data_IF_438029362366
#
_entry.id   IF_438029362366
#
_cell.length_a   1.000
_cell.length_b   1.000
_cell.length_c   1.000
_cell.angle_alpha   90.00
_cell.angle_beta   90.00
_cell.angle_gamma   90.00
#
_symmetry.space_group_name_H-M   'P 1'
#
loop_
_entity.id
_entity.type
_entity.pdbx_description
1 polymer ?
#
# COMPACT_ATOMS: atom_id res chain seq x y z
N UNK A 1 -2.03 6.16 6.56
CA UNK A 1 -2.36 4.81 7.02
C UNK A 1 -3.81 5.12 7.59
N UNK A 2 -4.67 4.43 7.55
CA UNK A 2 -6.42 4.40 7.67
C UNK A 2 -6.38 3.39 8.23
N UNK A 3 -6.47 3.29 9.70
CA UNK A 3 -7.43 1.95 10.40
C UNK A 3 -8.45 2.22 10.51
N UNK A 4 -9.22 3.40 10.63
CA UNK A 4 -10.73 4.30 10.35
C UNK A 4 -11.19 3.37 9.27
N UNK A 5 -12.29 3.14 9.88
CA UNK A 5 -13.38 2.62 8.69
C UNK A 5 -13.28 1.54 7.94
N UNK A 6 -12.78 0.65 8.82
CA UNK A 6 -12.92 -0.78 8.75
C UNK A 6 -12.97 -1.55 9.55
N UNK A 7 -13.48 -2.54 9.91
CA UNK A 7 -13.43 -3.72 11.00
C UNK A 7 -13.90 -4.98 10.68
N UNK A 8 -13.48 -5.27 9.13
CA UNK A 8 -13.90 -6.38 8.60
C UNK A 8 -12.77 -7.07 8.69
N UNK A 9 -12.99 -8.92 8.06
CA UNK A 9 -11.95 -9.36 8.05
C UNK A 9 -10.24 -9.24 7.47
N UNK A 10 -9.52 -9.64 7.01
CA UNK A 10 -8.13 -8.83 7.32
C UNK A 10 -7.47 -9.95 6.99
N UNK A 11 -6.59 -9.44 5.17
CA UNK A 11 -5.45 -10.31 4.74
C UNK A 11 -4.57 -9.35 4.93
N UNK A 12 -3.08 -10.27 4.99
CA UNK A 12 -2.01 -9.84 5.02
C UNK A 12 -1.32 -9.79 3.01
N UNK A 13 -1.22 -9.21 2.76
CA UNK A 13 -0.35 -8.74 1.89
C UNK A 13 1.29 -8.77 1.52
N UNK A 14 2.04 -9.98 1.18
CA UNK A 14 3.38 -9.42 1.39
C UNK A 14 4.07 -9.75 -0.35
N UNK A 15 5.31 -8.72 -0.43
CA UNK A 15 5.55 -8.80 -1.65
C UNK A 15 6.75 -8.81 -1.83
N UNK A 16 7.34 -9.32 -3.00
CA UNK A 16 9.05 -9.45 -3.43
C UNK A 16 9.23 -8.71 -4.61
N UNK A 17 10.02 -7.79 -4.63
CA UNK A 17 10.39 -7.43 -5.83
C UNK A 17 11.90 -8.12 -6.16
N UNK A 18 12.69 -8.28 -7.02
CA UNK A 18 13.81 -8.05 -7.73
C UNK A 18 14.66 -7.42 -7.61
N UNK A 19 15.71 -7.34 -6.97
CA UNK A 19 16.83 -6.41 -6.60
C UNK A 19 17.29 -5.70 -7.64
N UNK A 20 17.34 -6.13 -9.22
CA UNK A 20 17.93 -5.88 -10.27
C UNK A 20 16.72 -5.11 -11.07
N UNK A 21 15.20 -5.17 -10.67
CA UNK A 21 14.16 -4.31 -11.20
C UNK A 21 13.66 -3.70 -10.61
N UNK A 22 14.99 -1.93 -10.39
CA UNK A 22 14.96 -0.89 -9.84
C UNK A 22 13.34 0.03 -10.19
N UNK A 23 13.19 -0.14 -11.60
CA UNK A 23 12.33 0.79 -11.87
C UNK A 23 10.70 0.08 -11.62
N UNK A 24 10.64 -1.26 -11.51
CA UNK A 24 9.19 -2.17 -10.72
C UNK A 24 9.45 -1.51 -9.59
N UNK A 25 10.86 -1.51 -9.04
CA UNK A 25 10.48 -1.37 -7.12
C UNK A 25 10.07 0.08 -7.09
N UNK A 26 10.59 1.05 -7.72
CA UNK A 26 9.94 2.63 -7.95
C UNK A 26 8.29 2.84 -8.46
N UNK A 27 7.79 2.11 -9.39
CA UNK A 27 6.40 1.92 -9.40
C UNK A 27 5.94 1.13 -8.43
N UNK A 28 6.27 -0.02 -7.55
CA UNK A 28 5.84 -0.53 -6.84
C UNK A 28 5.13 0.73 -5.19
N UNK A 29 6.50 1.10 -4.55
CA UNK A 29 6.12 2.82 -4.31
C UNK A 29 5.36 3.68 -4.20
N UNK A 30 5.27 4.20 -5.77
CA UNK A 30 4.71 4.92 -6.27
C UNK A 30 2.75 4.07 -5.89
N UNK A 31 2.61 2.93 -6.59
CA UNK A 31 1.38 2.60 -6.17
C UNK A 31 1.50 2.25 -4.86
N UNK A 32 2.01 1.74 -3.79
CA UNK A 32 1.93 2.19 -2.31
C UNK A 32 1.40 3.09 -1.41
N UNK A 33 2.74 3.73 -2.03
CA UNK A 33 2.74 5.31 -0.87
C UNK A 33 2.57 6.66 -1.63
N UNK A 34 1.77 6.19 -2.70
CA UNK A 34 1.42 7.50 -3.41
C UNK A 34 2.87 8.08 -4.15
N UNK A 35 1.96 9.31 -5.10
CA UNK A 35 3.14 9.62 -6.03
C UNK A 35 2.95 11.58 -6.10
N UNK A 36 3.70 12.06 -6.38
CA UNK A 36 3.39 13.11 -6.87
C UNK A 36 3.20 13.54 -8.37
N UNK A 37 1.88 14.42 -8.65
CA UNK A 37 1.67 14.35 -9.66
C UNK A 37 1.57 15.96 -10.61
N UNK A 38 1.53 16.41 -11.80
CA UNK A 38 1.31 17.61 -12.54
C UNK A 38 -0.18 17.74 -12.86
N UNK A 39 -1.08 18.34 -12.51
CA UNK A 39 -2.58 18.00 -13.57
C UNK A 39 -1.98 18.38 -14.75
N UNK A 40 -2.72 17.42 -16.08
CA UNK A 40 -2.57 18.30 -17.60
C UNK A 40 -3.26 19.45 -17.58
N UNK A 41 -3.63 20.36 -17.26
CA UNK A 41 -4.90 21.28 -17.24
C UNK A 41 -3.59 22.80 -17.41
N UNK A 42 -4.12 23.90 -17.77
CA UNK A 42 -3.41 25.17 -17.93
C UNK A 42 -2.26 25.49 -17.06
N UNK A 43 -2.92 25.47 -15.32
CA UNK A 43 -2.41 25.72 -14.20
C UNK A 43 -1.16 24.92 -13.75
N UNK A 44 -1.12 23.43 -14.63
CA UNK A 44 0.02 22.55 -13.88
C UNK A 44 0.11 22.57 -13.01
N UNK A 45 -0.95 22.13 -11.96
CA UNK A 45 -0.94 22.10 -10.43
C UNK A 45 -0.35 20.96 -10.04
N UNK A 46 0.72 20.75 -8.72
CA UNK A 46 1.58 19.33 -8.48
C UNK A 46 0.18 19.37 -7.70
N UNK A 47 -0.13 18.08 -7.68
CA UNK A 47 -1.21 17.67 -6.79
C UNK A 47 -0.45 15.86 -6.39
N UNK A 48 -1.46 15.39 -4.95
CA UNK A 48 -0.37 13.93 -4.61
C UNK A 48 -1.83 12.81 -5.05
N UNK A 49 -1.30 11.93 -5.90
CA UNK A 49 -1.79 10.41 -6.35
C UNK A 49 -1.89 10.02 -5.06
N UNK A 50 -2.84 9.52 -4.11
CA UNK A 50 -2.84 8.78 -3.26
C UNK A 50 -3.10 6.89 -3.99
N UNK A 51 -1.87 6.59 -2.79
CA UNK A 51 -1.60 4.85 -3.07
C UNK A 51 -2.52 4.48 -2.10
N UNK A 52 -2.15 2.70 -2.16
CA UNK A 52 -3.33 2.41 -1.02
C UNK A 52 -2.94 2.51 0.51
N UNK A 53 -1.97 2.84 0.86
CA UNK A 53 -1.76 3.20 2.22
C UNK A 53 -2.26 4.04 2.88
N UNK A 54 -3.32 4.56 1.91
CA UNK A 54 -4.38 6.37 1.57
C UNK A 54 -6.02 5.38 2.14
N UNK A 55 -6.04 4.11 1.63
CA UNK A 55 -6.89 3.40 1.85
C UNK A 55 -8.11 3.06 3.34
N UNK A 56 -9.20 3.00 3.29
CA UNK A 56 -9.55 2.66 4.60
C UNK A 56 -9.13 1.26 5.15
N UNK A 57 -8.79 0.77 6.07
CA UNK A 57 -8.67 -0.25 6.72
C UNK A 57 -6.68 -0.70 6.18
N UNK A 58 -6.07 -0.52 5.54
CA UNK A 58 -4.86 -0.42 5.01
C UNK A 58 -3.98 -0.17 5.79
N UNK A 59 -2.99 -0.85 6.46
CA UNK A 59 -1.81 -0.96 7.60
C UNK A 59 -0.88 -1.19 6.81
N UNK A 60 0.42 -0.56 7.42
CA UNK A 60 1.48 -0.88 6.34
C UNK A 60 2.53 -1.49 7.74
N UNK A 61 2.94 -2.54 7.52
CA UNK A 61 3.55 -3.39 8.88
C UNK A 61 4.89 -3.62 8.80
N UNK A 62 5.43 -3.72 8.15
CA UNK A 62 7.28 -3.83 7.57
C UNK A 62 7.12 -3.57 6.16
N UNK A 63 8.57 -3.64 5.67
CA UNK A 63 8.90 -3.24 4.37
C UNK A 63 7.92 -3.19 3.06
N UNK A 64 7.97 -4.85 3.04
CA UNK A 64 6.80 -4.79 1.75
C UNK A 64 5.83 -6.12 2.21
N UNK A 65 5.44 -5.66 3.79
CA UNK A 65 4.31 -5.94 4.13
C UNK A 65 2.82 -4.93 4.59
N UNK A 66 2.00 -5.49 3.76
CA UNK A 66 0.58 -4.80 4.37
C UNK A 66 -0.29 -5.94 5.10
N UNK A 67 -1.30 -5.23 5.67
CA UNK A 67 -2.64 -5.74 6.20
C UNK A 67 -3.68 -5.06 6.06
N UNK A 68 -5.02 -5.09 4.70
CA UNK A 68 -5.55 -4.63 4.29
C UNK A 68 -7.24 -5.66 4.42
N UNK A 69 -8.37 -4.57 3.80
CA UNK A 69 -9.37 -5.36 3.70
C UNK A 69 -9.60 -6.67 2.68
N UNK A 70 -10.11 -7.63 2.22
CA UNK A 70 -9.96 -8.53 1.14
C UNK A 70 -9.92 -7.82 -0.38
N UNK A 71 -11.16 -6.68 -0.46
CA UNK A 71 -11.00 -6.33 -1.71
C UNK A 71 -9.70 -5.49 -1.94
N UNK A 72 -8.81 -4.96 -1.37
CA UNK A 72 -7.85 -4.16 -1.46
C UNK A 72 -7.04 -5.11 -1.44
N UNK A 73 -6.33 -6.08 -0.95
CA UNK A 73 -6.18 -7.10 -0.99
C UNK A 73 -5.83 -7.88 -2.86
N UNK A 74 -7.05 -8.44 -2.86
CA UNK A 74 -7.53 -9.08 -4.30
C UNK A 74 -6.86 -7.89 -5.44
N UNK A 75 -7.18 -6.66 -5.21
CA UNK A 75 -6.70 -5.48 -6.22
C UNK A 75 -5.54 -5.31 -6.09
N UNK A 76 -4.38 -4.80 -5.29
CA UNK A 76 -3.05 -4.89 -5.10
C UNK A 76 -2.39 -5.97 -5.37
N UNK A 77 -2.97 -7.42 -5.20
CA UNK A 77 -1.74 -8.47 -5.83
C UNK A 77 -1.90 -8.51 -7.30
N UNK A 78 -3.03 -7.96 -7.88
CA UNK A 78 -3.39 -8.33 -9.07
C UNK A 78 -2.60 -7.30 -9.87
N UNK A 79 -2.55 -5.96 -9.49
CA UNK A 79 -1.85 -4.99 -9.96
C UNK A 79 -0.69 -5.08 -9.79
N UNK A 80 0.27 -6.07 -8.70
CA UNK A 80 1.69 -6.03 -8.59
C UNK A 80 1.98 -7.78 -9.63
N UNK A 81 0.80 -8.83 -9.81
CA UNK A 81 1.29 -9.45 -10.36
C UNK A 81 1.31 -8.84 -12.07
N UNK A 82 1.06 -8.30 -12.39
CA UNK A 82 1.01 -7.90 -14.07
C UNK A 82 2.46 -6.56 -14.14
N UNK A 83 2.97 -6.52 -12.91
CA UNK A 83 4.02 -5.77 -13.37
C UNK A 83 5.91 -6.86 -12.84
N UNK A 84 5.05 -8.00 -12.61
CA UNK A 84 6.22 -9.44 -12.28
C UNK A 84 6.69 -9.24 -10.80
N UNK A 85 5.61 -8.95 -10.10
CA UNK A 85 6.31 -8.73 -8.58
C UNK A 85 5.76 -10.32 -8.06
N UNK A 86 5.98 -10.76 -7.29
CA UNK A 86 5.97 -12.06 -6.64
C UNK A 86 4.72 -11.57 -5.05
N UNK A 87 4.12 -12.26 -5.05
CA UNK A 87 3.10 -11.65 -3.92
C UNK A 87 2.46 -12.61 -3.40
N UNK A 88 1.87 -12.54 -2.06
CA UNK A 88 1.61 -13.86 -1.57
C UNK A 88 0.38 -12.90 -0.81
N UNK A 89 -0.58 -13.79 -0.50
CA UNK A 89 -1.79 -13.19 0.63
C UNK A 89 -2.44 -14.21 1.07
N UNK A 90 -2.64 -14.04 2.52
CA UNK A 90 -3.16 -14.59 3.73
C UNK A 90 -4.04 -14.09 4.70
N UNK A 91 -5.39 -14.97 5.08
CA UNK A 91 -6.20 -14.53 6.02
C UNK A 91 -5.41 -13.89 6.96
N UNK A 92 -5.85 -13.15 8.04
CA UNK A 92 -4.78 -13.34 9.54
C UNK A 92 -6.04 -12.31 10.07
N UNK A 93 -6.09 -12.68 11.51
CA UNK A 93 -6.53 -12.78 12.70
C UNK A 93 -5.74 -11.55 13.57
N UNK A 94 -6.24 -10.22 12.92
CA UNK A 94 -5.34 -9.46 14.08
C UNK A 94 -6.16 -8.74 14.13
N UNK A 95 -6.17 -7.72 15.95
CA UNK A 95 -7.16 -7.02 16.16
C UNK A 95 -6.73 -5.39 16.01
N UNK A 96 -7.89 -4.51 16.34
CA UNK A 96 -7.56 -3.03 15.67
C UNK A 96 -6.55 -2.32 17.04
N UNK A 97 -6.69 -2.69 18.15
CA UNK A 97 -5.41 -2.30 18.65
C UNK A 97 -3.95 -2.58 18.63
N UNK A 98 -4.10 -4.10 18.37
CA UNK A 98 -2.89 -4.71 17.24
C UNK A 98 -2.25 -3.78 16.55
N UNK A 99 -3.37 -3.85 15.32
CA UNK A 99 -2.84 -2.94 14.63
C UNK A 99 -2.48 -1.36 14.11
N UNK A 100 -2.94 -1.12 15.62
CA UNK A 100 -2.54 0.81 15.85
C UNK A 100 -0.99 0.77 16.43
N UNK A 101 -0.76 -0.22 16.99
CA UNK A 101 1.13 -0.20 17.43
C UNK A 101 1.85 0.25 15.73
N UNK A 102 1.41 -0.54 14.77
CA UNK A 102 1.86 -0.15 13.45
C UNK A 102 1.47 1.16 12.61
N UNK A 103 0.78 1.94 13.30
CA UNK A 103 0.88 3.52 12.77
C UNK A 103 1.97 3.86 13.08
N UNK A 104 2.94 3.84 11.86
CA UNK A 104 4.15 4.97 12.18
C UNK A 104 3.08 6.16 11.75
N UNK A 105 3.83 6.89 12.69
CA UNK A 105 3.40 8.73 12.37
C UNK A 105 3.97 9.21 11.06
N UNK A 106 3.37 10.52 11.07
CA UNK A 106 3.64 11.02 9.08
C UNK A 106 5.17 11.12 8.45
N UNK A 107 6.35 10.77 9.81
CA UNK A 107 7.68 10.42 8.93
C UNK A 107 7.68 9.42 7.71
N UNK A 108 7.28 9.66 6.87
CA UNK A 108 8.02 9.09 5.39
C UNK A 108 9.74 9.73 5.21
N UNK A 109 10.19 8.76 5.39
CA UNK A 109 11.90 9.21 5.38
C UNK A 109 12.14 10.28 4.44
N UNK A 110 12.83 11.20 4.57
CA UNK A 110 13.03 12.43 3.60
C UNK A 110 13.75 11.90 2.66
#
# INVERSE_FOLDING_TARGET
MTIEGYDGERVLVSYDVSGSARGVAARVCQIVFGRKRISEGRDRTPYREKGFIHRPGVVWIGQSVLVMPPRDAVELAGVLHRLGVRVATGPVSIDRASLAAFRRGSGLPA
#
